data_IF_972450888660
#
_entry.id   IF_972450888660
#
_cell.length_a   1.000
_cell.length_b   1.000
_cell.length_c   1.000
_cell.angle_alpha   90.00
_cell.angle_beta   90.00
_cell.angle_gamma   90.00
#
_symmetry.space_group_name_H-M   'P 1'
#
loop_
_entity.id
_entity.type
_entity.pdbx_description
1 polymer ?
#
# COMPACT_ATOMS: atom_id res chain seq x y z
N UNK A 1 -3.18 -33.95 13.04
CA UNK A 1 -2.48 -32.87 13.77
C UNK A 1 -2.49 -31.62 12.75
N UNK A 2 -2.87 -30.30 12.75
CA UNK A 2 -2.68 -29.59 11.81
C UNK A 2 -1.14 -28.79 11.92
N UNK A 3 -0.50 -28.41 10.98
CA UNK A 3 1.14 -28.17 11.38
C UNK A 3 1.15 -26.49 10.69
N UNK A 4 2.04 -25.61 11.29
CA UNK A 4 2.03 -24.69 10.69
C UNK A 4 3.16 -24.60 9.59
N UNK A 5 2.54 -23.83 8.81
CA UNK A 5 3.16 -23.75 7.05
C UNK A 5 3.88 -22.06 7.02
N UNK A 6 5.43 -22.37 7.57
CA UNK A 6 5.81 -20.76 6.90
C UNK A 6 6.66 -20.79 5.72
N UNK A 7 6.43 -19.53 4.59
CA UNK A 7 7.15 -19.28 3.92
C UNK A 7 8.35 -17.85 3.85
N UNK A 8 9.64 -18.17 4.51
CA UNK A 8 10.25 -16.91 4.85
C UNK A 8 10.89 -16.41 3.70
N UNK A 9 11.32 -14.93 3.81
CA UNK A 9 11.61 -14.39 2.29
C UNK A 9 13.19 -14.64 2.90
N UNK A 10 14.32 -15.35 1.88
CA UNK A 10 15.55 -15.86 1.87
C UNK A 10 16.20 -14.86 0.82
N UNK A 11 17.43 -14.45 0.97
CA UNK A 11 17.88 -13.45 0.22
C UNK A 11 19.70 -13.22 0.86
N UNK A 12 20.56 -13.72 0.17
CA UNK A 12 21.96 -12.76 0.73
C UNK A 12 22.25 -12.12 -0.57
N UNK A 13 22.84 -10.51 -0.30
CA UNK A 13 23.10 -9.79 -1.70
C UNK A 13 24.47 -10.05 -1.97
N UNK A 14 25.83 -11.12 -1.06
CA UNK A 14 26.73 -11.52 -1.49
C UNK A 14 26.70 -12.80 -2.68
N UNK A 15 25.61 -13.38 -1.94
CA UNK A 15 25.57 -14.61 -2.59
C UNK A 15 24.44 -15.12 -3.64
N UNK A 16 23.00 -14.40 -3.74
CA UNK A 16 22.40 -14.88 -4.33
C UNK A 16 22.10 -13.87 -5.47
N UNK A 17 21.37 -14.54 -6.87
CA UNK A 17 21.69 -13.72 -8.03
C UNK A 17 19.83 -13.47 -7.55
N UNK A 18 18.72 -14.09 -7.28
CA UNK A 18 17.45 -13.28 -6.91
C UNK A 18 16.78 -14.37 -5.43
N UNK A 19 16.42 -13.69 -4.89
CA UNK A 19 15.64 -13.81 -3.55
C UNK A 19 14.53 -15.09 -3.76
N UNK A 20 14.33 -15.95 -2.51
CA UNK A 20 13.01 -17.02 -3.03
C UNK A 20 12.24 -16.82 -1.44
N UNK A 21 11.05 -18.13 -1.74
CA UNK A 21 10.64 -18.10 -0.04
C UNK A 21 10.84 -19.45 0.23
N UNK A 22 11.81 -20.10 1.30
CA UNK A 22 12.20 -20.90 1.86
C UNK A 22 10.73 -21.58 2.72
N UNK A 23 10.30 -22.74 2.71
CA UNK A 23 9.42 -23.55 3.60
C UNK A 23 9.76 -24.07 4.74
N UNK A 24 8.64 -23.63 5.50
CA UNK A 24 9.11 -24.56 7.10
C UNK A 24 7.60 -24.45 7.46
N UNK A 25 8.08 -25.97 8.29
CA UNK A 25 6.74 -26.64 9.00
C UNK A 25 6.77 -27.09 10.07
N UNK A 26 6.07 -26.32 11.09
CA UNK A 26 5.83 -27.02 12.79
C UNK A 26 4.68 -27.65 13.40
N UNK A 27 4.78 -28.99 13.40
CA UNK A 27 3.93 -29.83 14.09
C UNK A 27 3.47 -29.40 15.40
N UNK A 28 4.67 -28.65 15.99
CA UNK A 28 4.74 -28.17 17.60
C UNK A 28 4.62 -26.97 17.64
N UNK A 29 3.80 -25.99 16.67
CA UNK A 29 4.26 -24.64 16.93
C UNK A 29 3.60 -24.52 17.75
N UNK A 30 2.42 -24.86 19.22
CA UNK A 30 2.03 -24.55 20.35
C UNK A 30 3.13 -24.11 21.49
N UNK A 31 4.27 -24.58 21.36
CA UNK A 31 5.15 -24.50 22.13
C UNK A 31 5.71 -23.22 21.77
N UNK A 32 5.43 -22.18 20.78
CA UNK A 32 6.28 -21.15 20.77
C UNK A 32 5.45 -19.97 21.08
N UNK A 33 5.83 -19.11 22.18
CA UNK A 33 4.74 -18.18 22.82
C UNK A 33 5.02 -16.77 21.66
N UNK A 34 5.54 -15.81 21.14
CA UNK A 34 5.43 -15.13 20.05
C UNK A 34 6.56 -15.52 18.58
N UNK A 35 5.98 -14.74 17.86
CA UNK A 35 6.87 -14.77 16.29
C UNK A 35 8.36 -15.15 16.56
N UNK A 36 8.84 -14.14 17.86
CA UNK A 36 10.31 -14.26 17.99
C UNK A 36 11.35 -14.92 18.37
N UNK A 37 9.64 -16.25 19.60
CA UNK A 37 10.43 -17.40 19.59
C UNK A 37 10.50 -18.45 18.55
N UNK A 38 9.39 -18.49 17.51
CA UNK A 38 9.61 -18.82 16.15
C UNK A 38 10.82 -18.97 15.71
N UNK A 39 11.12 -17.41 15.24
CA UNK A 39 12.18 -17.48 14.05
C UNK A 39 13.48 -17.42 14.91
N UNK A 40 13.65 -18.05 16.50
CA UNK A 40 14.93 -18.31 16.76
C UNK A 40 14.75 -19.99 16.44
N UNK A 41 13.69 -20.39 16.80
CA UNK A 41 13.66 -21.97 16.27
C UNK A 41 14.07 -22.03 14.67
N UNK A 42 13.68 -21.24 13.98
CA UNK A 42 13.70 -21.49 12.73
C UNK A 42 15.52 -21.12 12.10
N UNK A 43 16.28 -20.25 13.29
CA UNK A 43 17.79 -20.31 13.26
C UNK A 43 18.22 -21.06 13.56
N UNK A 44 18.17 -22.02 14.94
CA UNK A 44 18.21 -23.07 15.11
C UNK A 44 18.15 -24.31 14.37
N UNK A 45 17.34 -23.97 13.35
CA UNK A 45 17.08 -25.34 12.65
C UNK A 45 17.84 -25.29 11.25
N UNK A 46 17.79 -23.87 10.82
CA UNK A 46 19.06 -22.99 9.63
C UNK A 46 19.88 -21.82 9.93
N UNK A 47 20.92 -22.37 10.49
CA UNK A 47 22.06 -21.42 10.86
C UNK A 47 22.76 -20.59 9.98
N UNK A 48 21.78 -20.72 8.66
CA UNK A 48 21.99 -19.69 7.33
C UNK A 48 20.99 -18.85 7.56
N UNK A 49 19.55 -18.70 8.17
CA UNK A 49 18.69 -17.89 8.58
C UNK A 49 19.32 -16.44 9.32
N UNK A 50 19.22 -15.32 8.64
CA UNK A 50 19.59 -14.33 9.88
C UNK A 50 18.09 -13.71 9.72
N UNK A 51 17.74 -12.67 11.50
CA UNK A 51 17.16 -11.61 11.48
C UNK A 51 17.41 -10.67 12.47
N UNK A 52 17.07 -9.90 12.80
CA UNK A 52 17.43 -8.73 14.08
C UNK A 52 16.91 -9.59 15.24
N UNK A 53 17.49 -9.84 16.19
CA UNK A 53 17.60 -10.11 17.51
C UNK A 53 16.87 -9.20 18.93
N UNK A 54 15.73 -8.26 18.07
CA UNK A 54 14.82 -7.43 19.28
C UNK A 54 13.51 -8.04 18.87
N UNK A 55 12.94 -7.59 20.09
CA UNK A 55 11.97 -8.03 19.77
C UNK A 55 10.54 -7.06 19.41
N UNK A 56 10.99 -5.95 19.35
CA UNK A 56 10.50 -4.91 19.11
C UNK A 56 10.70 -4.20 17.61
N UNK A 57 11.42 -4.97 16.54
CA UNK A 57 11.56 -4.83 15.47
C UNK A 57 10.51 -5.54 14.86
N UNK A 58 10.24 -4.52 13.83
CA UNK A 58 9.03 -5.10 12.98
C UNK A 58 9.82 -6.00 11.26
N UNK A 59 8.22 -7.15 11.24
CA UNK A 59 8.63 -7.77 10.14
C UNK A 59 6.62 -7.56 9.37
N UNK A 60 6.59 -7.87 7.93
CA UNK A 60 5.34 -8.38 7.01
C UNK A 60 5.32 -9.67 7.07
N UNK A 61 4.06 -9.98 8.02
CA UNK A 61 3.28 -11.04 8.24
C UNK A 61 1.84 -11.15 7.03
N UNK A 62 1.82 -12.00 6.28
CA UNK A 62 0.95 -12.39 4.85
C UNK A 62 0.54 -10.32 4.31
N UNK A 63 1.41 -9.52 4.55
CA UNK A 63 1.57 -8.11 3.81
C UNK A 63 1.23 -7.44 5.61
N UNK A 64 0.78 -7.48 6.34
CA UNK A 64 0.62 -6.90 7.81
C UNK A 64 1.72 -6.72 8.19
N UNK A 65 1.89 -5.66 8.70
CA UNK A 65 3.01 -5.32 10.31
C UNK A 65 3.01 -5.48 11.39
N UNK A 66 3.88 -5.93 11.59
CA UNK A 66 3.81 -6.95 13.59
C UNK A 66 5.28 -6.47 14.10
N UNK A 67 5.54 -6.38 14.99
CA UNK A 67 6.29 -6.81 16.18
C UNK A 67 6.85 -8.30 16.19
N UNK A 68 8.16 -8.85 16.31
CA UNK A 68 8.22 -9.60 16.56
C UNK A 68 7.98 -10.46 18.02
N UNK A 69 7.78 -9.66 19.45
CA UNK A 69 7.12 -9.88 19.98
C UNK A 69 5.39 -10.08 20.14
N UNK A 70 4.75 -10.03 19.04
CA UNK A 70 3.53 -10.29 18.76
C UNK A 70 3.29 -11.59 19.53
N UNK A 71 2.12 -12.26 19.52
CA UNK A 71 1.89 -13.67 20.26
C UNK A 71 1.68 -14.15 19.03
N UNK A 72 2.35 -15.70 19.21
CA UNK A 72 1.78 -16.75 18.10
C UNK A 72 0.28 -16.72 17.87
N UNK A 73 -0.37 -16.92 19.01
CA UNK A 73 -1.61 -17.31 19.10
C UNK A 73 -2.41 -16.22 18.10
N UNK A 74 -2.00 -14.79 18.33
CA UNK A 74 -2.94 -14.04 17.64
C UNK A 74 -2.75 -13.85 16.59
N UNK A 75 -1.21 -14.37 16.11
CA UNK A 75 -1.20 -14.49 14.71
C UNK A 75 -1.54 -15.49 13.45
N UNK A 76 -1.96 -16.54 14.44
CA UNK A 76 -2.55 -17.23 13.97
C UNK A 76 -4.07 -17.43 13.52
N UNK A 77 -4.77 -16.46 14.85
CA UNK A 77 -6.00 -16.23 14.91
C UNK A 77 -6.79 -15.09 13.68
N UNK A 78 -5.68 -14.60 13.61
CA UNK A 78 -5.81 -13.36 12.06
C UNK A 78 -5.29 -14.22 11.03
N UNK A 79 -4.25 -14.58 10.64
CA UNK A 79 -3.54 -14.80 9.64
C UNK A 79 -4.08 -16.59 9.19
N UNK A 80 -4.36 -17.65 10.07
CA UNK A 80 -4.47 -18.70 9.67
C UNK A 80 -3.18 -19.55 10.28
N UNK A 81 -3.06 -20.78 9.32
CA UNK A 81 -1.34 -21.45 9.99
C UNK A 81 -0.71 -21.01 8.34
N UNK A 82 -0.83 -20.76 7.28
CA UNK A 82 0.17 -20.32 5.93
C UNK A 82 0.51 -19.24 6.43
N UNK A 83 1.95 -18.81 7.02
CA UNK A 83 2.76 -17.29 6.92
C UNK A 83 3.38 -17.11 5.87
N UNK A 84 3.51 -16.31 5.82
CA UNK A 84 4.33 -15.51 4.85
C UNK A 84 5.30 -14.44 5.15
N UNK A 85 6.46 -14.70 5.56
CA UNK A 85 7.32 -13.59 6.74
C UNK A 85 8.32 -12.60 5.50
N UNK A 86 8.06 -11.48 5.99
CA UNK A 86 8.94 -10.87 5.04
C UNK A 86 10.02 -9.64 5.73
N UNK A 87 11.06 -9.37 5.39
CA UNK A 87 11.33 -7.74 6.24
C UNK A 87 10.19 -6.89 5.75
N UNK A 88 10.08 -5.73 6.44
CA UNK A 88 9.73 -4.22 6.46
C UNK A 88 10.25 -4.24 4.31
N UNK A 89 11.36 -4.33 4.45
CA UNK A 89 11.85 -3.18 2.57
C UNK A 89 12.40 -4.84 2.07
N UNK A 90 11.75 -5.75 1.13
CA UNK A 90 12.46 -6.42 -0.18
C UNK A 90 13.33 -5.73 -0.54
N UNK A 91 13.23 -4.47 -0.93
CA UNK A 91 14.07 -4.08 -2.06
C UNK A 91 15.84 -3.32 -0.87
N UNK A 92 15.60 -3.31 -0.06
CA UNK A 92 16.30 -2.84 0.80
C UNK A 92 17.57 -4.04 2.04
N UNK A 93 16.70 -5.23 1.65
CA UNK A 93 17.34 -6.55 2.22
C UNK A 93 18.15 -6.79 1.75
N UNK A 94 19.59 -7.18 2.74
CA UNK A 94 20.70 -7.70 2.01
C UNK A 94 21.36 -8.85 2.79
N UNK A 95 20.17 -9.21 3.72
CA UNK A 95 20.31 -10.75 4.35
C UNK A 95 19.39 -11.33 4.96
N UNK A 96 17.99 -12.18 4.31
CA UNK A 96 17.03 -12.87 4.72
C UNK A 96 16.12 -11.69 5.67
N UNK A 97 15.52 -11.59 6.63
CA UNK A 97 14.79 -10.13 7.58
C UNK A 97 15.86 -9.16 7.64
N UNK A 98 16.95 -8.95 7.47
CA UNK A 98 17.61 -7.93 7.72
C UNK A 98 17.85 -6.97 6.11
N UNK A 99 17.72 -5.76 6.28
CA UNK A 99 17.87 -4.48 5.93
C UNK A 99 18.51 -3.56 5.61
N UNK A 100 19.00 -2.63 5.08
CA UNK A 100 19.68 -1.41 5.26
C UNK A 100 18.13 -0.42 5.41
N UNK A 101 18.96 0.54 6.62
CA UNK A 101 17.90 1.58 7.35
C UNK A 101 18.54 3.15 7.04
N UNK A 102 19.50 3.19 5.91
CA UNK A 102 20.45 4.51 5.93
C UNK A 102 19.68 5.42 5.33
N UNK A 103 18.59 5.10 4.49
CA UNK A 103 17.37 6.08 4.09
C UNK A 103 16.27 6.94 5.36
N UNK A 104 15.85 5.88 6.17
CA UNK A 104 15.52 6.20 6.96
C UNK A 104 16.21 7.16 8.38
N UNK A 105 17.46 6.92 8.33
CA UNK A 105 18.19 7.51 9.32
C UNK A 105 18.61 8.94 8.92
N UNK A 106 18.35 9.23 7.54
CA UNK A 106 19.00 10.19 6.81
C UNK A 106 17.41 11.03 7.06
N UNK A 107 16.47 10.78 6.98
CA UNK A 107 15.17 11.56 6.97
C UNK A 107 15.53 11.90 8.96
N UNK A 108 16.10 11.29 9.62
CA UNK A 108 16.13 12.05 11.57
C UNK A 108 17.00 13.36 11.06
N UNK A 109 18.06 13.62 10.17
CA UNK A 109 18.67 14.88 9.86
C UNK A 109 17.61 16.27 9.74
N UNK A 110 16.45 16.30 9.46
CA UNK A 110 15.51 17.55 9.48
C UNK A 110 14.87 17.68 10.64
N UNK A 111 15.34 17.07 11.59
CA UNK A 111 14.55 17.31 12.97
C UNK A 111 16.21 17.44 13.82
N UNK A 112 17.15 16.75 13.60
CA UNK A 112 18.32 16.71 14.38
C UNK A 112 18.76 17.99 15.21
N UNK A 113 18.51 19.04 14.98
CA UNK A 113 18.89 20.23 15.29
C UNK A 113 17.83 20.53 16.72
N UNK A 114 17.00 19.88 16.47
CA UNK A 114 15.75 20.00 17.61
C UNK A 114 16.29 18.74 18.70
N UNK A 115 16.91 17.61 17.94
CA UNK A 115 16.31 16.33 19.06
C UNK A 115 17.17 16.48 19.73
N UNK A 116 16.97 15.59 20.86
CA UNK A 116 18.50 14.96 21.95
C UNK A 116 17.92 13.08 21.73
N UNK A 117 18.96 12.91 22.92
CA UNK A 117 19.18 11.50 22.67
C UNK A 117 18.00 10.73 22.63
N UNK A 118 16.94 10.89 23.64
CA UNK A 118 16.20 10.45 24.00
C UNK A 118 14.96 10.43 22.57
N UNK A 119 14.85 11.28 21.91
CA UNK A 119 14.20 11.94 20.50
C UNK A 119 15.12 10.69 19.48
N UNK A 120 16.42 10.65 19.28
CA UNK A 120 17.18 9.65 18.46
C UNK A 120 16.72 8.29 18.93
N UNK A 121 16.58 7.59 20.23
CA UNK A 121 16.41 6.49 20.76
C UNK A 121 14.63 6.02 20.29
N UNK A 122 14.02 6.78 20.39
CA UNK A 122 12.72 7.24 19.92
C UNK A 122 12.50 6.47 18.53
N UNK A 123 13.14 7.81 17.66
CA UNK A 123 12.87 7.20 16.16
C UNK A 123 13.71 5.97 15.85
N UNK A 124 14.92 5.59 16.52
CA UNK A 124 15.26 4.34 16.24
C UNK A 124 14.20 2.99 16.08
N UNK A 125 12.79 3.47 16.99
CA UNK A 125 12.02 2.46 17.00
C UNK A 125 10.88 2.46 15.71
N UNK A 126 10.84 3.39 15.23
CA UNK A 126 9.53 4.14 13.98
C UNK A 126 10.14 3.56 12.91
N UNK A 127 10.86 2.63 12.81
CA UNK A 127 11.26 2.18 11.37
C UNK A 127 9.76 1.80 10.46
N UNK A 128 8.76 1.14 11.09
CA UNK A 128 7.37 0.51 10.47
C UNK A 128 7.30 1.51 10.32
N UNK A 129 6.60 2.70 10.70
CA UNK A 129 5.89 3.82 10.51
C UNK A 129 7.01 4.47 9.09
N UNK A 130 7.96 4.29 9.12
CA UNK A 130 8.54 4.98 7.40
C UNK A 130 8.22 3.97 6.31
N UNK A 131 8.98 2.62 6.44
CA UNK A 131 8.48 1.21 6.04
C UNK A 131 7.35 1.05 5.38
N UNK A 132 6.38 1.39 5.90
CA UNK A 132 4.85 1.37 5.74
C UNK A 132 4.50 2.04 4.55
N UNK A 133 5.25 3.06 4.21
CA UNK A 133 4.71 3.91 3.38
C UNK A 133 4.49 3.70 2.05
N UNK A 134 3.68 3.19 1.06
CA UNK A 134 3.63 2.81 -0.34
C UNK A 134 4.12 4.00 -0.99
N UNK A 135 4.45 5.45 -0.78
CA UNK A 135 4.83 6.27 -1.43
C UNK A 135 6.54 6.45 -1.76
N UNK A 136 7.17 5.57 -0.73
CA UNK A 136 8.86 5.14 -0.84
C UNK A 136 9.13 5.06 -2.13
N UNK A 137 8.38 4.42 -2.99
CA UNK A 137 8.50 3.60 -3.94
C UNK A 137 8.60 4.82 -5.10
N UNK A 138 8.13 6.07 -5.35
CA UNK A 138 7.54 6.61 -6.00
C UNK A 138 8.77 8.40 -5.48
N UNK A 139 8.61 8.27 -4.02
CA UNK A 139 9.19 9.51 -4.18
C UNK A 139 10.59 9.42 -2.98
N UNK A 140 11.31 9.35 -3.40
CA UNK A 140 12.35 9.05 -2.25
C UNK A 140 12.76 10.50 -0.97
N UNK A 141 12.39 11.51 -2.04
CA UNK A 141 12.87 12.49 -1.05
C UNK A 141 11.58 12.96 0.28
N UNK A 142 10.87 12.00 -0.25
CA UNK A 142 9.54 12.02 0.93
C UNK A 142 10.18 12.03 2.49
N UNK A 143 9.42 12.87 3.67
CA UNK A 143 10.37 12.99 4.24
C UNK A 143 9.79 12.02 5.03
N UNK A 144 9.04 10.84 5.12
CA UNK A 144 8.55 9.86 5.80
C UNK A 144 7.75 10.11 7.13
N UNK A 145 6.54 8.84 7.34
CA UNK A 145 5.56 9.22 8.61
C UNK A 145 6.45 8.66 9.72
N UNK A 146 7.62 8.19 9.93
CA UNK A 146 7.95 8.44 10.97
C UNK A 146 8.44 9.66 12.02
N UNK A 147 9.45 10.48 10.65
CA UNK A 147 9.54 11.72 11.05
C UNK A 147 8.46 12.51 11.61
N UNK A 148 6.98 12.75 10.96
CA UNK A 148 6.11 13.23 11.50
C UNK A 148 6.14 12.78 12.84
N UNK A 149 5.52 11.45 12.98
CA UNK A 149 5.52 10.90 14.50
C UNK A 149 6.64 11.63 15.72
N UNK A 150 7.69 11.47 15.42
CA UNK A 150 8.86 12.14 16.22
C UNK A 150 8.31 13.64 16.36
N UNK A 151 8.45 14.28 15.06
CA UNK A 151 7.78 15.81 15.43
C UNK A 151 6.64 15.92 16.11
N UNK A 152 5.91 15.13 16.04
CA UNK A 152 4.14 14.80 17.16
C UNK A 152 5.03 14.72 19.06
N UNK A 153 5.95 14.09 18.69
CA UNK A 153 6.41 13.68 20.34
C UNK A 153 7.48 14.70 20.88
N UNK A 154 8.17 15.52 19.81
CA UNK A 154 8.76 16.01 19.99
C UNK A 154 8.51 17.75 20.44
N UNK A 155 6.92 18.16 19.50
CA UNK A 155 6.46 19.33 20.11
C UNK A 155 5.45 18.86 21.43
N UNK A 156 5.22 17.56 21.46
CA UNK A 156 4.84 17.19 23.18
C UNK A 156 5.54 17.87 24.51
N UNK A 157 6.61 17.39 24.31
CA UNK A 157 7.96 17.34 25.00
C UNK A 157 8.29 18.86 25.01
N UNK A 158 8.19 19.69 23.57
CA UNK A 158 8.54 20.97 23.84
C UNK A 158 8.00 21.78 23.17
N UNK A 159 7.06 22.10 23.83
CA UNK A 159 5.83 23.39 22.72
C UNK A 159 6.28 24.87 22.10
N UNK A 160 7.91 25.10 23.42
CA UNK A 160 8.41 26.28 22.37
C UNK A 160 8.84 25.92 20.41
N UNK A 161 9.19 24.63 20.68
CA UNK A 161 9.84 24.64 19.51
C UNK A 161 8.62 24.33 18.63
N UNK A 162 7.69 24.11 18.95
CA UNK A 162 6.41 24.14 17.67
C UNK A 162 6.50 24.78 16.39
N UNK A 163 6.61 26.12 16.14
CA UNK A 163 6.68 26.73 14.92
C UNK A 163 8.12 26.28 13.85
N UNK A 164 8.79 26.61 14.68
CA UNK A 164 9.84 25.84 13.90
C UNK A 164 9.68 24.43 13.67
N UNK A 165 9.25 23.24 13.99
CA UNK A 165 9.06 22.22 13.43
C UNK A 165 8.16 21.86 12.37
N UNK A 166 6.93 22.61 12.53
CA UNK A 166 6.42 22.97 11.88
C UNK A 166 6.63 23.62 9.97
N UNK A 167 7.47 24.35 10.39
CA UNK A 167 8.01 24.60 9.29
C UNK A 167 8.71 24.09 8.24
N UNK A 168 9.26 23.21 8.94
CA UNK A 168 10.29 21.97 8.47
C UNK A 168 9.63 21.08 7.57
N UNK A 169 8.36 20.65 8.39
CA UNK A 169 7.26 19.57 7.82
C UNK A 169 6.59 20.01 6.93
N UNK A 170 6.35 21.26 6.55
CA UNK A 170 5.35 21.61 5.62
C UNK A 170 5.89 22.09 4.65
N UNK A 171 6.87 21.74 4.27
CA UNK A 171 7.79 21.36 3.16
C UNK A 171 6.57 20.98 1.29
N UNK A 172 6.63 21.85 0.83
CA UNK A 172 5.98 21.81 -0.77
C UNK A 172 5.36 20.51 -1.87
N UNK A 173 7.31 19.83 -1.64
CA UNK A 173 7.90 18.95 -2.19
C UNK A 173 7.78 17.81 -1.61
N UNK A 174 7.93 17.58 -0.37
CA UNK A 174 8.42 16.09 0.06
C UNK A 174 7.72 15.87 1.76
N UNK A 175 6.84 17.09 2.22
CA UNK A 175 6.60 17.33 3.67
C UNK A 175 5.26 16.53 3.69
N UNK A 176 4.78 16.81 4.80
CA UNK A 176 3.29 16.08 5.27
C UNK A 176 2.58 15.85 4.91
N UNK A 177 1.82 16.92 4.15
CA UNK A 177 0.85 16.67 3.02
C UNK A 177 0.88 15.65 1.92
N UNK A 178 2.12 15.09 2.17
CA UNK A 178 2.17 13.27 1.13
C UNK A 178 1.90 12.25 1.74
N UNK A 179 1.37 12.37 2.64
CA UNK A 179 1.49 11.57 3.67
C UNK A 179 -0.10 10.56 2.86
N UNK A 180 0.01 9.60 2.70
CA UNK A 180 -0.73 8.39 2.43
C UNK A 180 -1.09 7.74 3.93
N UNK A 181 -2.56 7.52 3.94
CA UNK A 181 -3.15 6.15 4.85
C UNK A 181 -2.34 5.16 5.09
N UNK A 182 -2.21 5.24 6.48
CA UNK A 182 -1.10 4.43 6.66
C UNK A 182 -1.92 3.30 8.02
N UNK A 183 -2.06 1.55 8.10
CA UNK A 183 -2.68 1.06 9.02
C UNK A 183 -2.36 1.42 10.45
N UNK A 184 -1.59 2.47 10.82
CA UNK A 184 -1.27 2.61 12.35
C UNK A 184 -1.94 3.95 12.89
N UNK A 185 -3.06 3.66 13.60
CA UNK A 185 -4.33 4.47 14.07
C UNK A 185 -3.10 5.35 14.75
N UNK A 186 -2.25 5.56 15.52
CA UNK A 186 -1.43 6.33 16.38
C UNK A 186 -0.95 7.11 15.68
N UNK A 187 -0.29 6.77 14.37
CA UNK A 187 0.43 7.40 13.29
C UNK A 187 -0.56 8.65 12.43
N UNK A 188 -1.37 8.06 12.04
CA UNK A 188 -2.53 8.91 11.33
C UNK A 188 -3.07 10.05 12.82
N UNK A 189 -3.61 9.63 13.51
CA UNK A 189 -3.92 10.84 14.88
C UNK A 189 -2.57 11.97 14.77
N UNK A 190 -1.79 11.31 14.99
CA UNK A 190 -0.59 12.70 14.78
C UNK A 190 -0.21 13.62 13.77
N UNK A 191 -0.57 12.60 12.38
CA UNK A 191 -0.10 13.61 11.48
C UNK A 191 -1.55 14.45 11.92
N UNK A 192 -2.50 13.72 11.71
CA UNK A 192 -3.99 14.54 10.97
C UNK A 192 -3.90 15.87 12.14
N UNK A 193 -3.08 15.87 13.48
CA UNK A 193 -3.06 17.08 14.14
C UNK A 193 -2.12 17.91 13.94
N UNK A 194 -0.89 17.58 13.12
CA UNK A 194 0.43 18.06 12.86
C UNK A 194 0.04 19.06 11.31
N UNK A 195 -0.75 18.45 10.46
CA UNK A 195 -1.59 19.06 9.77
C UNK A 195 -2.36 20.01 9.92
N UNK A 196 -3.75 19.83 10.97
CA UNK A 196 -4.44 20.58 11.10
C UNK A 196 -3.88 21.84 12.06
N UNK A 197 -2.49 22.18 12.38
CA UNK A 197 -1.90 23.22 13.51
C UNK A 197 -1.43 23.59 11.78
N UNK A 198 -0.44 23.18 11.08
CA UNK A 198 0.41 23.77 9.85
C UNK A 198 -0.80 24.69 8.63
N UNK A 199 -2.11 24.00 8.58
CA UNK A 199 -2.98 24.46 8.48
C UNK A 199 -3.89 25.87 8.94
N UNK A 200 -3.43 26.05 10.70
CA UNK A 200 -4.06 27.00 11.27
C UNK A 200 -3.09 27.69 11.30
N UNK A 201 -1.76 27.87 10.97
CA UNK A 201 -0.84 28.64 10.98
C UNK A 201 -0.62 29.14 9.97
N UNK A 202 -1.59 28.78 8.87
CA UNK A 202 -1.67 29.31 7.26
C UNK A 202 -0.27 28.99 6.48
N UNK A 203 0.70 28.00 7.12
CA UNK A 203 2.01 27.74 6.73
C UNK A 203 1.91 26.61 5.50
N UNK A 204 0.59 26.38 4.80
CA UNK A 204 0.63 25.54 4.03
C UNK A 204 -0.77 26.59 2.92
N UNK A 205 -0.82 26.28 1.97
CA UNK A 205 -1.77 26.15 1.13
C UNK A 205 -3.01 25.32 0.80
N UNK A 206 -3.90 25.53 1.36
CA UNK A 206 -5.04 24.36 1.39
C UNK A 206 -5.68 24.27 -0.38
N UNK A 207 -5.76 25.05 -0.96
CA UNK A 207 -6.32 25.07 -2.10
C UNK A 207 -5.75 24.00 -2.69
N UNK A 208 -4.51 23.18 -2.78
CA UNK A 208 -3.83 22.04 -2.95
C UNK A 208 -4.01 20.82 -2.36
N UNK A 209 -4.94 20.96 -1.31
CA UNK A 209 -5.69 19.44 -1.02
C UNK A 209 -7.02 19.11 -0.99
N UNK A 210 -7.51 20.17 -1.66
CA UNK A 210 -9.28 20.26 -2.11
C UNK A 210 -9.24 19.60 -3.54
N UNK A 211 -9.73 18.03 -3.14
CA UNK A 211 -10.45 17.80 -4.75
C UNK A 211 -11.72 17.44 -4.40
N UNK A 212 -12.57 16.97 -5.50
CA UNK A 212 -13.30 16.62 -5.27
C UNK A 212 -14.03 15.14 -4.75
N UNK A 213 -14.90 15.08 -3.58
CA UNK A 213 -15.47 14.14 -3.46
C UNK A 213 -16.67 14.04 -3.76
N UNK A 214 -16.94 12.76 -4.75
CA UNK A 214 -18.45 12.59 -5.22
C UNK A 214 -18.50 11.05 -4.86
N UNK A 215 -19.29 11.05 -4.32
CA UNK A 215 -20.17 10.35 -3.46
C UNK A 215 -20.27 8.82 -3.87
N UNK A 216 -20.03 7.79 -3.22
CA UNK A 216 -20.22 6.62 -4.00
C UNK A 216 -21.68 6.05 -3.66
N UNK A 217 -23.20 5.56 -4.71
CA UNK A 217 -24.00 4.93 -4.12
C UNK A 217 -23.55 3.86 -3.80
N UNK A 218 -24.23 2.76 -3.22
CA UNK A 218 -24.21 1.57 -2.65
C UNK A 218 -24.57 0.55 -3.84
N UNK A 219 -24.08 -0.07 -4.55
CA UNK A 219 -24.03 -0.66 -5.88
C UNK A 219 -25.18 -2.14 -5.81
N UNK A 220 -25.99 -2.29 -6.53
CA UNK A 220 -26.67 -3.76 -6.80
C UNK A 220 -26.93 -3.54 -8.53
N UNK A 221 -26.15 -5.05 -8.81
CA UNK A 221 -26.47 -5.42 -10.05
C UNK A 221 -27.80 -5.73 -10.10
N UNK A 222 -28.81 -5.54 -11.21
CA UNK A 222 -30.12 -6.24 -11.56
C UNK A 222 -29.95 -7.32 -11.60
N UNK A 223 -31.22 -8.18 -10.97
CA UNK A 223 -31.10 -9.80 -11.18
C UNK A 223 -30.60 -10.44 -12.40
N UNK A 224 -31.73 -9.94 -13.32
CA UNK A 224 -31.93 -10.48 -15.21
C UNK A 224 -30.30 -10.21 -15.68
N UNK A 225 -29.41 -11.09 -16.38
CA UNK A 225 -28.11 -10.13 -16.91
C UNK A 225 -28.62 -10.92 -17.76
N UNK A 226 -28.47 -10.29 -19.62
CA UNK A 226 -28.56 -10.09 -20.66
C UNK A 226 -27.62 -10.61 -21.38
N UNK A 227 -26.07 -10.40 -20.83
CA UNK A 227 -25.17 -10.50 -21.90
C UNK A 227 -23.98 -11.96 -21.16
N UNK A 228 -23.64 -12.51 -22.10
CA UNK A 228 -22.33 -13.30 -21.46
C UNK A 228 -21.48 -13.01 -21.25
N UNK A 229 -20.48 -13.14 -20.36
CA UNK A 229 -19.10 -12.21 -19.66
C UNK A 229 -18.46 -13.46 -19.70
N UNK A 230 -18.49 -14.85 -20.02
CA UNK A 230 -17.61 -16.42 -19.95
C UNK A 230 -16.57 -16.50 -20.35
N UNK A 231 -16.03 -15.30 -21.41
CA UNK A 231 -14.69 -15.30 -22.08
C UNK A 231 -13.88 -13.96 -20.82
N UNK A 232 -14.57 -13.34 -20.62
CA UNK A 232 -13.53 -11.61 -20.26
C UNK A 232 -12.91 -12.19 -18.75
N UNK A 233 -11.60 -11.70 -18.67
CA UNK A 233 -10.80 -11.61 -17.49
C UNK A 233 -11.24 -10.17 -16.95
N UNK A 234 -11.51 -10.10 -15.81
CA UNK A 234 -12.18 -8.80 -15.36
C UNK A 234 -11.43 -8.37 -14.02
N UNK A 235 -10.71 -7.31 -13.93
CA UNK A 235 -9.83 -6.98 -12.31
C UNK A 235 -10.99 -6.19 -11.97
N UNK A 236 -10.83 -6.09 -10.72
CA UNK A 236 -11.30 -5.20 -9.46
C UNK A 236 -10.73 -4.66 -8.95
N UNK A 237 -10.72 -3.09 -8.41
CA UNK A 237 -9.36 -2.01 -7.86
C UNK A 237 -10.44 -1.86 -6.24
N UNK A 238 -9.55 -2.03 -5.30
CA UNK A 238 -10.22 -1.21 -4.28
C UNK A 238 -11.57 -1.86 -3.48
N UNK A 239 -11.61 -3.35 -4.52
CA UNK A 239 -13.09 -3.83 -3.92
C UNK A 239 -13.30 -5.38 -4.27
N UNK A 240 -14.55 -6.28 -3.49
CA UNK A 240 -14.22 -7.69 -3.34
C UNK A 240 -15.90 -7.72 -4.25
N UNK A 241 -15.88 -8.16 -5.49
CA UNK A 241 -17.43 -8.61 -5.60
C UNK A 241 -17.79 -10.12 -4.77
N UNK A 242 -19.28 -9.77 -4.56
CA UNK A 242 -19.91 -10.91 -3.82
C UNK A 242 -19.87 -12.31 -4.42
N UNK A 243 -19.60 -13.30 -4.16
CA UNK A 243 -19.57 -14.28 -4.87
C UNK A 243 -20.76 -14.89 -5.60
N UNK A 244 -21.93 -14.18 -5.28
CA UNK A 244 -23.28 -14.31 -6.08
C UNK A 244 -23.22 -13.85 -7.18
N UNK A 245 -22.46 -12.49 -7.29
CA UNK A 245 -22.65 -11.95 -8.41
C UNK A 245 -21.51 -12.11 -9.14
N UNK A 246 -20.48 -12.86 -8.88
CA UNK A 246 -19.19 -13.67 -9.70
C UNK A 246 -19.69 -14.63 -10.60
N UNK A 247 -20.66 -15.53 -9.57
CA UNK A 247 -21.40 -16.65 -10.23
C UNK A 247 -22.30 -16.28 -11.20
N UNK A 248 -23.01 -15.24 -11.29
CA UNK A 248 -24.16 -14.62 -12.43
C UNK A 248 -23.49 -14.24 -13.20
N UNK A 249 -22.38 -13.36 -13.18
CA UNK A 249 -21.33 -12.96 -14.46
C UNK A 249 -20.68 -13.82 -15.43
N UNK A 250 -20.50 -15.13 -15.15
CA UNK A 250 -19.77 -16.10 -15.56
C UNK A 250 -18.32 -15.98 -15.76
N UNK A 251 -17.75 -14.60 -15.52
CA UNK A 251 -16.62 -13.94 -16.01
C UNK A 251 -15.09 -15.04 -15.46
N UNK A 252 -13.77 -14.81 -15.84
CA UNK A 252 -13.28 -14.75 -14.80
C UNK A 252 -12.58 -13.92 -14.44
N UNK A 253 -12.29 -13.83 -12.43
CA UNK A 253 -12.08 -12.48 -11.63
C UNK A 253 -10.68 -13.01 -11.66
N UNK A 254 -9.64 -11.95 -12.38
CA UNK A 254 -8.09 -12.32 -12.13
C UNK A 254 -7.68 -11.61 -10.47
N UNK A 255 -6.81 -11.88 -9.83
CA UNK A 255 -6.39 -11.04 -8.80
C UNK A 255 -5.23 -10.51 -9.38
N UNK A 256 -4.59 -9.24 -8.66
CA UNK A 256 -3.23 -8.72 -9.26
C UNK A 256 -2.80 -8.03 -8.04
N UNK A 257 -1.38 -7.79 -7.84
CA UNK A 257 -0.75 -7.35 -6.43
C UNK A 257 -1.17 -6.14 -6.44
N UNK A 258 -1.68 -5.15 -7.19
CA UNK A 258 -1.78 -3.64 -6.67
C UNK A 258 -3.39 -3.54 -6.22
N UNK A 259 -4.14 -4.38 -6.40
CA UNK A 259 -5.68 -4.41 -6.32
C UNK A 259 -6.46 -3.36 -5.10
N UNK A 260 -5.24 -3.24 -4.38
CA UNK A 260 -5.38 -2.56 -3.38
C UNK A 260 -4.46 -1.48 -2.74
N UNK A 261 -3.73 -1.28 -3.90
CA UNK A 261 -2.53 -0.31 -3.18
C UNK A 261 -3.13 1.30 -3.51
N UNK A 262 -2.69 2.38 -2.76
CA UNK A 262 -3.11 3.67 -3.07
C UNK A 262 -2.71 4.18 -4.17
N UNK A 263 -3.82 4.80 -5.51
CA UNK A 263 -3.63 5.38 -6.65
C UNK A 263 -3.15 6.90 -6.54
N UNK A 264 -3.02 7.61 -4.96
CA UNK A 264 -2.53 8.94 -4.97
C UNK A 264 -3.35 9.92 -5.62
N UNK A 265 -4.69 9.56 -5.03
CA UNK A 265 -5.70 10.51 -6.21
C UNK A 265 -5.71 12.14 -5.09
N UNK A 266 -5.45 11.78 -3.80
CA UNK A 266 -5.51 12.76 -3.11
C UNK A 266 -4.16 13.78 -2.88
N UNK A 267 -3.25 13.10 -3.72
CA UNK A 267 -2.11 14.32 -3.96
C UNK A 267 -2.51 14.99 -5.42
N UNK A 268 -3.55 14.72 -6.31
CA UNK A 268 -3.47 14.62 -7.89
C UNK A 268 -3.32 16.21 -7.99
N UNK A 269 -3.42 17.37 -7.03
CA UNK A 269 -3.67 18.75 -6.94
C UNK A 269 -1.86 19.26 -6.57
N UNK A 270 -1.48 18.40 -5.75
CA UNK A 270 0.00 18.61 -5.01
C UNK A 270 0.63 18.55 -5.81
N UNK A 271 0.71 17.48 -6.21
CA UNK A 271 1.44 16.65 -7.46
C UNK A 271 1.02 15.69 -7.82
N UNK A 272 0.43 16.21 -9.31
CA UNK A 272 0.41 15.34 -10.42
C UNK A 272 0.94 14.34 -11.06
N UNK A 273 2.00 14.45 -11.35
CA UNK A 273 3.16 13.62 -11.90
C UNK A 273 3.23 12.38 -11.49
N UNK A 274 3.29 12.53 -9.51
CA UNK A 274 3.36 11.32 -8.79
C UNK A 274 2.24 10.52 -8.42
N UNK A 275 0.82 11.13 -8.42
CA UNK A 275 -0.34 10.83 -8.11
C UNK A 275 -0.36 9.61 -10.24
N UNK A 276 -0.19 10.48 -11.34
CA UNK A 276 -0.41 9.44 -12.20
C UNK A 276 0.54 8.62 -12.53
N UNK A 277 2.42 8.68 -12.22
CA UNK A 277 2.87 7.33 -11.53
C UNK A 277 2.49 6.22 -11.19
N UNK A 278 2.03 6.27 -9.75
CA UNK A 278 1.16 5.67 -8.75
C UNK A 278 0.14 4.92 -9.33
N UNK A 279 -0.67 5.96 -10.20
CA UNK A 279 -2.25 5.07 -10.70
C UNK A 279 -1.62 4.57 -11.95
N UNK A 280 -0.72 5.03 -12.74
CA UNK A 280 -0.50 4.16 -14.01
C UNK A 280 0.49 2.57 -13.28
N UNK A 281 0.66 2.56 -12.43
CA UNK A 281 1.59 1.22 -12.02
C UNK A 281 0.54 0.24 -11.72
N UNK A 282 -0.52 0.95 -11.01
CA UNK A 282 -1.56 -0.14 -10.37
C UNK A 282 -2.52 -0.59 -11.95
N UNK A 283 -2.79 0.38 -12.96
CA UNK A 283 -3.34 -0.36 -14.33
C UNK A 283 -2.86 -0.90 -15.29
N UNK A 284 -1.15 -0.67 -15.23
CA UNK A 284 -0.36 -1.53 -15.71
C UNK A 284 -0.41 -2.95 -15.10
N UNK A 285 -0.28 -3.23 -13.25
CA UNK A 285 -0.43 -4.24 -12.85
C UNK A 285 -1.70 -5.50 -13.45
N UNK A 286 -2.70 -4.71 -13.06
CA UNK A 286 -3.93 -5.20 -13.57
C UNK A 286 -3.43 -5.76 -15.10
N UNK A 287 -3.37 -4.57 -16.34
CA UNK A 287 -3.38 -4.82 -17.38
C UNK A 287 -2.04 -6.46 -17.93
N UNK A 288 -0.68 -6.19 -17.26
CA UNK A 288 0.25 -7.09 -17.25
C UNK A 288 -0.12 -8.77 -16.54
N UNK A 289 -1.19 -8.39 -15.87
CA UNK A 289 -1.77 -9.55 -14.77
C UNK A 289 -2.84 -10.45 -16.14
N UNK A 290 -3.44 -9.93 -17.27
CA UNK A 290 -4.03 -10.10 -18.24
C UNK A 290 -5.42 -9.72 -17.79
N UNK A 291 -5.93 -9.20 -17.03
CA UNK A 291 -6.76 -8.47 -17.21
C UNK A 291 -7.56 -7.73 -18.62
N UNK A 292 -8.95 -7.79 -19.21
CA UNK A 292 -8.98 -7.58 -20.40
C UNK A 292 -9.92 -6.10 -20.11
N UNK A 293 -10.14 -5.82 -18.78
CA UNK A 293 -10.60 -4.70 -18.28
C UNK A 293 -10.66 -4.71 -16.81
N UNK A 294 -10.52 -3.42 -16.07
CA UNK A 294 -10.61 -2.82 -14.59
C UNK A 294 -12.21 -2.37 -14.34
N UNK A 295 -12.89 -3.00 -13.52
CA UNK A 295 -13.89 -2.43 -12.84
C UNK A 295 -13.42 -1.57 -11.75
N UNK A 296 -14.39 -0.49 -11.63
CA UNK A 296 -14.03 0.36 -10.04
C UNK A 296 -15.40 1.00 -9.56
N UNK A 297 -15.18 0.88 -8.59
CA UNK A 297 -16.60 1.35 -7.67
C UNK A 297 -16.93 3.37 -7.58
N UNK A 298 -15.38 3.37 -7.60
CA UNK A 298 -15.36 5.24 -6.84
C UNK A 298 -15.37 6.01 -8.16
N UNK A 299 -16.17 7.01 -8.20
CA UNK A 299 -16.12 8.38 -9.17
C UNK A 299 -14.45 8.51 -9.58
N UNK A 300 -13.61 8.56 -8.09
CA UNK A 300 -12.50 9.07 -7.89
C UNK A 300 -11.46 8.54 -8.81
N UNK A 301 -12.10 6.95 -8.22
CA UNK A 301 -10.68 6.10 -9.00
C UNK A 301 -10.99 6.01 -10.50
N UNK A 302 -12.45 6.37 -11.19
CA UNK A 302 -12.52 5.99 -12.09
C UNK A 302 -12.31 7.52 -13.26
N UNK A 303 -12.29 8.53 -12.74
CA UNK A 303 -11.72 9.80 -13.04
C UNK A 303 -10.29 9.53 -13.25
N UNK A 304 -9.19 9.18 -12.46
CA UNK A 304 -7.79 9.29 -12.51
C UNK A 304 -7.42 8.02 -13.50
N UNK A 305 -8.13 6.84 -13.39
CA UNK A 305 -7.81 6.01 -14.27
C UNK A 305 -8.18 5.97 -16.09
N UNK A 306 -9.64 6.20 -16.10
CA UNK A 306 -10.03 6.04 -16.99
C UNK A 306 -9.87 7.68 -17.56
N UNK A 307 -10.28 8.97 -16.64
CA UNK A 307 -10.69 10.31 -17.47
C UNK A 307 -8.98 11.23 -17.45
N UNK A 308 -7.82 10.31 -16.97
CA UNK A 308 -6.54 10.75 -16.84
C UNK A 308 -5.72 9.81 -17.78
N UNK A 309 -6.40 8.62 -18.23
CA UNK A 309 -5.32 7.57 -18.97
C UNK A 309 -4.12 7.86 -19.57
N UNK A 310 -4.44 8.97 -20.59
CA UNK A 310 -3.27 9.60 -21.69
C UNK A 310 -1.91 10.22 -20.91
N UNK A 311 -2.05 11.14 -19.43
CA UNK A 311 -1.59 11.68 -18.60
C UNK A 311 -0.64 10.47 -17.78
N UNK A 312 -1.52 9.03 -17.71
CA UNK A 312 -1.07 8.11 -17.02
C UNK A 312 -0.20 6.98 -18.13
N UNK A 313 -0.24 7.02 -19.49
CA UNK A 313 0.77 6.90 -20.34
C UNK A 313 2.16 7.36 -20.59
N UNK A 314 1.71 8.68 -20.39
CA UNK A 314 2.89 9.88 -20.53
C UNK A 314 3.84 10.02 -19.18
N UNK A 315 3.07 9.33 -18.24
CA UNK A 315 4.14 9.34 -16.81
C UNK A 315 4.95 8.11 -16.98
N UNK A 316 4.53 7.24 -17.22
CA UNK A 316 4.95 5.43 -17.38
C UNK A 316 5.87 5.18 -18.36
N UNK A 317 5.53 5.99 -19.86
CA UNK A 317 5.91 5.93 -21.08
C UNK A 317 5.75 4.75 -21.73
N UNK A 318 4.89 3.67 -21.28
CA UNK A 318 3.83 2.59 -21.40
C UNK A 318 2.29 3.12 -22.30
N UNK A 319 2.26 2.40 -23.58
CA UNK A 319 0.57 2.08 -24.06
C UNK A 319 0.12 1.06 -23.33
N UNK A 320 -1.61 1.90 -22.64
CA UNK A 320 -2.64 1.09 -22.85
C UNK A 320 -3.65 1.14 -23.43
N UNK A 321 -3.93 1.74 -24.45
CA UNK A 321 -4.59 2.53 -25.21
C UNK A 321 -5.64 1.13 -25.30
N UNK A 322 -5.29 -0.16 -25.68
CA UNK A 322 -6.63 -1.10 -25.74
C UNK A 322 -7.45 -1.65 -24.11
N UNK A 323 -6.53 -1.10 -23.14
CA UNK A 323 -7.11 -1.65 -21.83
C UNK A 323 -8.40 -0.64 -21.18
N UNK A 324 -9.76 -1.67 -21.25
CA UNK A 324 -10.64 -0.60 -20.56
C UNK A 324 -10.44 -0.43 -18.63
N UNK A 325 -11.44 0.95 -18.45
CA UNK A 325 -11.54 0.81 -17.44
C UNK A 325 -13.45 1.66 -17.33
N UNK A 326 -13.59 0.25 -16.64
CA UNK A 326 -15.32 0.57 -16.16
C UNK A 326 -15.65 0.78 -15.28
N UNK A 327 -16.44 2.01 -15.18
CA UNK A 327 -16.93 2.37 -13.59
C UNK A 327 -18.22 1.47 -13.66
N UNK A 328 -18.83 0.94 -12.25
CA UNK A 328 -19.97 -0.02 -11.84
C UNK A 328 -21.62 0.22 -12.84
N UNK A 329 -21.57 1.69 -13.07
CA UNK A 329 -22.83 1.91 -13.67
C UNK A 329 -22.72 1.52 -15.02
N UNK A 330 -21.88 1.75 -15.60
CA UNK A 330 -21.11 1.05 -17.36
C UNK A 330 -21.42 -0.32 -17.33
N UNK A 331 -21.03 -0.71 -16.48
CA UNK A 331 -20.76 -2.48 -16.51
C UNK A 331 -22.30 -3.21 -15.96
N UNK A 332 -23.17 -1.94 -15.75
CA UNK A 332 -24.09 -2.51 -15.61
C UNK A 332 -25.21 -2.50 -16.28
N UNK A 333 -25.08 -1.22 -17.50
CA UNK A 333 -25.33 -1.20 -18.21
C UNK A 333 -25.03 -2.30 -19.63
N UNK A 334 -23.78 -2.72 -19.87
CA UNK A 334 -23.26 -3.82 -20.66
C UNK A 334 -23.76 -5.13 -20.20
N UNK A 335 -24.45 -5.45 -19.34
CA UNK A 335 -24.86 -6.63 -18.46
C UNK A 335 -26.57 -6.45 -19.01
N UNK A 336 -26.81 -5.46 -18.96
CA UNK A 336 -28.30 -5.32 -19.63
C UNK A 336 -28.50 -5.54 -21.31
N UNK A 337 -26.87 -5.32 -22.21
CA UNK A 337 -27.16 -5.00 -23.44
C UNK A 337 -27.13 -3.66 -23.66
N UNK A 338 -26.73 -2.81 -22.88
CA UNK A 338 -27.11 -1.07 -23.42
C UNK A 338 -25.61 -1.07 -23.48
N UNK A 339 -25.29 -0.51 -24.42
CA UNK A 339 -24.10 0.62 -24.69
C UNK A 339 -23.77 1.85 -23.80
N UNK A 340 -22.96 2.01 -22.85
CA UNK A 340 -22.44 3.21 -22.41
C UNK A 340 -22.37 3.88 -23.48
N UNK A 341 -22.91 5.40 -23.17
CA UNK A 341 -22.48 6.69 -24.11
C UNK A 341 -20.75 6.69 -24.02
N UNK A 342 -20.59 6.61 -23.06
CA UNK A 342 -18.59 6.71 -22.94
C UNK A 342 -18.10 6.04 -24.03
N UNK A 343 -18.70 4.86 -23.99
CA UNK A 343 -17.93 3.52 -24.91
C UNK A 343 -18.18 3.62 -26.32
N UNK A 344 -19.52 4.99 -26.76
CA UNK A 344 -19.92 5.26 -28.11
C UNK A 344 -18.62 5.67 -29.05
N UNK A 345 -17.44 6.08 -28.45
CA UNK A 345 -16.68 7.03 -29.17
C UNK A 345 -15.40 6.37 -28.74
N UNK A 346 -15.08 5.15 -28.04
CA UNK A 346 -14.47 4.09 -28.49
C UNK A 346 -13.77 3.21 -29.68
N UNK A 347 -12.63 3.35 -29.76
CA UNK A 347 -12.08 2.87 -31.43
C UNK A 347 -12.61 1.35 -31.55
N UNK A 348 -12.40 0.66 -30.29
CA UNK A 348 -12.31 -1.21 -30.35
C UNK A 348 -13.89 -1.57 -30.55
N UNK A 349 -14.28 -1.93 -31.73
CA UNK A 349 -15.69 -2.67 -31.50
C UNK A 349 -15.94 -3.91 -31.14
N UNK A 350 -16.13 -4.04 -29.65
CA UNK A 350 -16.16 -5.24 -28.63
C UNK A 350 -17.58 -5.54 -29.24
N UNK A 351 -17.67 -6.30 -29.97
CA UNK A 351 -19.17 -6.87 -30.42
C UNK A 351 -19.29 -8.09 -28.72
N UNK A 352 -19.97 -7.62 -27.82
CA UNK A 352 -20.87 -8.19 -27.09
C UNK A 352 -21.59 -9.25 -27.50
N UNK A 353 -21.26 -10.53 -27.31
CA UNK A 353 -22.34 -11.68 -28.37
C UNK A 353 -23.10 -12.05 -27.12
#
# INVERSE_FOLDING_TARGET
MKSLELRIFRFDKELDYESYYKPYVYDNYENFLSLYDLLLQVQDDDIYFEFDKNENTFVKINGSFVPLATSLEELLQQHGLELVIEPLSLKRAYKDLLFDKGDFWEKFTFLAPFADEEDKELYGGLEHFYYASELLEFHSEFMGDALFYLAYKMIEKNPSKKEAILKILCDRKKGIFYHLKSPFDELESAVTWLQQEILNLNLFDKNLLSMRKEGGEKLKLGENLKCDFSNFNIGCYNFDLEDSLKSRLKARFINFDKAYKNNAYSLLKLNEELSYKMAADIVLDAYDSGCDFLLLENEEDFYLFDTCAKKLMQSCGRDFNDFYVLNFKEFELLTQNIKPDSLKNHALKVSLV
#
